data_IF_024153790994
#
_entry.id   IF_024153790994
#
_cell.length_a   1.000
_cell.length_b   1.000
_cell.length_c   1.000
_cell.angle_alpha   90.00
_cell.angle_beta   90.00
_cell.angle_gamma   90.00
#
_symmetry.space_group_name_H-M   'P 1'
#
loop_
_entity.id
_entity.type
_entity.pdbx_description
1 polymer ?
#
# COMPACT_ATOMS: atom_id res chain seq x y z
N UNK A 1 5.12 -22.81 -0.98
CA UNK A 1 5.44 -21.44 -1.23
C UNK A 1 3.26 -21.27 -0.40
N UNK A 2 3.35 -20.01 -0.71
CA UNK A 2 1.79 -19.84 -0.19
C UNK A 2 1.42 -18.36 -0.88
N UNK A 3 0.45 -18.40 -1.65
CA UNK A 3 -0.06 -17.13 -2.28
C UNK A 3 -0.54 -15.91 -0.94
N UNK A 4 -0.40 -14.59 -1.41
CA UNK A 4 -1.19 -13.82 -0.24
C UNK A 4 -1.85 -12.82 -1.24
N UNK A 5 -2.52 -12.26 -1.08
CA UNK A 5 -3.51 -11.42 -1.76
C UNK A 5 -3.21 -9.87 -1.31
N UNK A 6 -2.73 -9.27 -2.36
CA UNK A 6 -2.45 -7.81 -1.52
C UNK A 6 -2.52 -6.58 -2.88
N UNK A 7 -2.33 -5.50 -2.32
CA UNK A 7 -2.74 -4.01 -3.12
C UNK A 7 -1.36 -3.20 -2.96
N UNK A 8 -0.66 -2.62 -3.48
CA UNK A 8 0.24 -1.67 -3.52
C UNK A 8 -0.30 -0.26 -3.29
N UNK A 9 0.07 -0.06 -2.33
CA UNK A 9 -0.37 1.17 -2.17
C UNK A 9 0.84 2.18 -0.96
N UNK A 10 0.82 3.61 -1.58
CA UNK A 10 2.40 4.78 -1.20
C UNK A 10 3.42 3.84 -2.11
N UNK A 11 3.74 2.94 -3.03
CA UNK A 11 4.69 2.39 -3.04
C UNK A 11 4.82 0.98 -2.30
N UNK A 12 4.17 0.21 -1.04
CA UNK A 12 4.43 -0.88 0.06
C UNK A 12 3.13 -1.46 -0.33
N UNK A 13 3.64 -3.11 -0.38
CA UNK A 13 2.54 -4.09 -0.69
C UNK A 13 1.59 -3.99 0.58
N UNK A 14 0.45 -3.45 0.45
CA UNK A 14 -0.41 -3.83 1.90
C UNK A 14 -1.22 -5.20 1.55
N UNK A 15 -0.92 -6.31 2.30
CA UNK A 15 -1.67 -7.74 2.29
C UNK A 15 -3.45 -7.46 2.90
N UNK A 16 -4.07 -8.01 1.88
CA UNK A 16 -5.71 -7.88 2.36
C UNK A 16 -6.03 -9.36 3.06
N UNK A 17 -6.45 -9.17 4.40
CA UNK A 17 -6.96 -10.29 5.12
C UNK A 17 -5.72 -10.97 5.83
N UNK A 18 -4.77 -10.81 5.84
CA UNK A 18 -3.37 -11.43 6.13
C UNK A 18 -2.36 -10.55 7.31
N UNK A 19 -1.74 -11.09 8.02
CA UNK A 19 -0.36 -11.04 8.55
C UNK A 19 0.36 -11.81 8.24
N UNK A 20 1.75 -11.16 7.71
CA UNK A 20 3.10 -12.36 8.26
C UNK A 20 3.79 -11.76 9.36
N UNK A 21 4.65 -12.66 9.70
CA UNK A 21 5.05 -13.03 11.38
C UNK A 21 6.37 -11.47 10.46
N UNK A 22 7.15 -11.07 11.35
CA UNK A 22 8.19 -9.88 11.47
C UNK A 22 9.61 -11.05 10.80
N UNK A 23 10.26 -10.28 10.24
CA UNK A 23 11.45 -10.96 9.46
C UNK A 23 11.71 -11.93 8.71
N UNK A 24 10.19 -11.94 8.10
CA UNK A 24 9.82 -13.03 6.96
C UNK A 24 10.41 -12.22 5.37
N UNK A 25 11.49 -13.11 4.70
CA UNK A 25 11.56 -12.76 3.67
C UNK A 25 10.51 -12.89 2.40
N UNK A 26 9.98 -12.13 1.66
CA UNK A 26 8.82 -12.47 1.04
C UNK A 26 9.55 -12.19 -0.72
N UNK A 27 8.84 -13.26 -1.66
CA UNK A 27 9.20 -12.41 -3.44
C UNK A 27 7.82 -12.15 -3.43
N UNK A 28 7.48 -11.06 -4.22
CA UNK A 28 6.28 -10.99 -4.64
C UNK A 28 6.29 -11.72 -6.39
N UNK A 29 4.98 -11.31 -6.93
CA UNK A 29 4.89 -12.32 -8.60
C UNK A 29 3.64 -11.09 -8.47
N UNK A 30 3.34 -10.35 -9.49
CA UNK A 30 2.33 -9.30 -9.91
C UNK A 30 2.21 -10.59 -11.75
N UNK A 31 1.14 -10.32 -11.96
CA UNK A 31 0.96 -10.98 -13.06
C UNK A 31 0.63 -9.99 -13.98
N UNK A 32 0.61 -10.05 -15.54
CA UNK A 32 0.87 -8.90 -16.32
C UNK A 32 -0.35 -8.26 -16.91
N UNK A 33 -1.52 -8.58 -16.37
CA UNK A 33 -2.93 -7.80 -16.49
C UNK A 33 -3.04 -6.89 -15.15
N UNK A 34 -2.60 -7.35 -13.98
CA UNK A 34 -2.76 -6.39 -12.78
C UNK A 34 -1.96 -5.44 -13.19
N UNK A 35 -0.18 -5.89 -13.70
CA UNK A 35 0.61 -4.68 -13.70
C UNK A 35 -0.21 -3.80 -14.53
N UNK A 36 -0.56 -3.91 -16.05
CA UNK A 36 -0.78 -3.25 -17.00
C UNK A 36 -2.24 -2.03 -16.36
N UNK A 37 -2.82 -2.80 -15.83
CA UNK A 37 -3.83 -2.19 -15.13
C UNK A 37 -3.49 -1.10 -13.80
N UNK A 38 -2.82 -1.75 -13.43
CA UNK A 38 -2.16 -0.37 -12.43
C UNK A 38 -1.12 0.19 -13.02
N UNK A 39 -1.04 0.22 -13.57
CA UNK A 39 0.41 1.23 -14.90
C UNK A 39 -0.69 2.27 -15.34
N UNK A 40 -2.03 2.03 -16.11
CA UNK A 40 -2.75 2.61 -16.53
C UNK A 40 -3.43 3.42 -15.61
N UNK A 41 -3.73 3.11 -14.44
CA UNK A 41 -4.55 3.92 -13.69
C UNK A 41 -3.72 4.13 -12.94
N UNK A 42 -2.62 4.33 -12.43
CA UNK A 42 -1.55 5.18 -11.63
C UNK A 42 -1.28 6.34 -12.58
N UNK A 43 -0.98 6.19 -14.18
CA UNK A 43 -0.96 7.16 -15.72
C UNK A 43 -2.14 8.37 -15.68
N UNK A 44 -3.54 7.81 -15.43
CA UNK A 44 -4.77 8.69 -15.66
C UNK A 44 -4.99 9.26 -13.95
N UNK A 45 -4.53 8.41 -12.90
CA UNK A 45 -5.00 9.41 -11.35
C UNK A 45 -4.20 10.45 -11.56
N UNK A 46 -5.38 11.79 -11.66
CA UNK A 46 -4.48 13.14 -11.33
C UNK A 46 -3.33 12.93 -10.00
N UNK A 47 -2.49 13.53 -10.10
CA UNK A 47 -2.00 14.13 -8.92
C UNK A 47 -2.73 14.25 -7.99
N UNK A 48 -3.16 13.73 -6.84
CA UNK A 48 -3.34 14.02 -5.98
C UNK A 48 -3.08 14.92 -5.34
N UNK A 49 -2.90 16.19 -5.34
CA UNK A 49 -2.97 17.88 -4.48
C UNK A 49 -2.72 17.18 -3.79
N UNK A 50 -1.66 17.13 -3.20
CA UNK A 50 -1.25 16.51 -1.34
C UNK A 50 -2.11 17.13 -0.84
N UNK A 51 -3.60 16.56 -0.09
CA UNK A 51 -4.27 17.00 0.75
C UNK A 51 -3.31 16.84 1.32
N UNK A 52 -2.01 18.17 2.22
CA UNK A 52 -2.14 18.38 3.37
C UNK A 52 -2.44 17.80 4.45
N UNK A 53 -1.74 16.74 4.82
CA UNK A 53 -2.02 15.87 5.63
C UNK A 53 -1.95 17.01 7.05
N UNK A 54 -3.28 17.64 7.58
CA UNK A 54 -3.40 18.18 8.90
C UNK A 54 -3.55 16.96 9.76
N UNK A 55 -1.94 16.52 10.11
CA UNK A 55 -1.80 15.30 11.26
C UNK A 55 -2.07 16.43 11.95
N UNK A 56 -3.30 16.86 12.67
CA UNK A 56 -3.65 17.10 14.04
C UNK A 56 -3.05 16.09 14.92
N UNK A 57 -2.17 16.02 15.61
CA UNK A 57 -1.36 15.27 16.31
C UNK A 57 -2.35 15.96 17.35
N UNK A 58 -3.26 15.70 17.74
CA UNK A 58 -3.94 15.44 19.32
C UNK A 58 -2.51 15.35 20.06
N UNK A 59 -1.79 16.05 21.41
CA UNK A 59 -1.28 16.09 22.10
C UNK A 59 -1.87 15.78 23.39
N UNK A 60 -2.63 14.01 24.04
CA UNK A 60 -3.08 13.96 24.93
C UNK A 60 -1.71 14.81 25.85
N UNK A 61 -2.51 14.98 26.65
CA UNK A 61 -1.20 15.43 27.84
C UNK A 61 -1.89 14.38 28.75
N UNK A 62 -0.89 13.67 29.31
CA UNK A 62 -0.13 12.82 30.18
C UNK A 62 -0.43 13.71 31.53
N UNK A 63 -1.51 13.79 32.56
CA UNK A 63 -1.44 13.69 34.07
C UNK A 63 -2.90 13.68 34.49
#
# INVERSE_FOLDING_TARGET
MKAYKGVVQNGVIVLEKAKLPEGAVVTVTVGEGELLRATITNAFTPPKKEKRARIRLNPRPTM
#
